data_IF_174573098645
#
_entry.id   IF_174573098645
#
_cell.length_a   1.000
_cell.length_b   1.000
_cell.length_c   1.000
_cell.angle_alpha   90.00
_cell.angle_beta   90.00
_cell.angle_gamma   90.00
#
_symmetry.space_group_name_H-M   'P 1'
#
loop_
_entity.id
_entity.type
_entity.pdbx_description
1 polymer ?
#
# COMPACT_ATOMS: atom_id res chain seq x y z
N UNK A 1 -19.08 -3.58 19.29
CA UNK A 1 -18.67 -4.75 19.02
C UNK A 1 -19.92 -5.26 18.81
N UNK A 2 -20.18 -6.07 17.52
CA UNK A 2 -21.56 -7.22 17.31
C UNK A 2 -21.05 -8.66 17.71
N UNK A 3 -22.13 -9.09 18.37
CA UNK A 3 -21.60 -10.79 18.34
C UNK A 3 -21.37 -11.51 16.78
N UNK A 4 -19.83 -11.89 16.91
CA UNK A 4 -20.08 -13.10 15.71
C UNK A 4 -19.70 -14.50 16.52
N UNK A 5 -19.49 -15.20 15.08
CA UNK A 5 -18.94 -16.93 15.26
C UNK A 5 -17.69 -16.29 14.73
N UNK A 6 -16.87 -17.39 15.65
CA UNK A 6 -15.10 -17.94 15.54
C UNK A 6 -14.74 -19.36 15.03
N UNK A 7 -13.81 -19.16 14.07
CA UNK A 7 -12.92 -20.35 13.56
C UNK A 7 -11.82 -20.20 13.15
N UNK A 8 -11.09 -21.57 13.20
CA UNK A 8 -9.86 -21.57 13.48
C UNK A 8 -9.70 -22.89 12.28
N UNK A 9 -9.50 -22.21 11.21
CA UNK A 9 -9.26 -23.72 10.01
C UNK A 9 -7.84 -24.38 10.21
N UNK A 10 -7.89 -25.47 9.59
CA UNK A 10 -6.42 -26.57 9.97
C UNK A 10 -6.00 -25.94 8.68
N UNK A 11 -6.80 -25.63 7.29
CA UNK A 11 -6.06 -25.14 6.00
C UNK A 11 -6.50 -24.11 5.08
N UNK A 12 -5.72 -23.90 4.03
CA UNK A 12 -6.43 -23.09 2.83
C UNK A 12 -7.84 -23.52 2.67
N UNK A 13 -7.82 -24.61 2.37
CA UNK A 13 -9.60 -25.21 1.56
C UNK A 13 -10.36 -25.00 2.58
N UNK A 14 -9.72 -25.03 3.55
CA UNK A 14 -10.92 -25.07 4.84
C UNK A 14 -11.23 -23.49 5.19
N UNK A 15 -10.16 -22.99 5.21
CA UNK A 15 -10.41 -21.45 5.05
C UNK A 15 -11.21 -20.82 4.55
N UNK A 16 -10.81 -20.99 2.68
CA UNK A 16 -11.93 -20.59 1.69
C UNK A 16 -13.51 -21.41 1.77
N UNK A 17 -13.46 -22.34 2.16
CA UNK A 17 -14.41 -22.69 2.41
C UNK A 17 -15.63 -22.40 3.15
N UNK A 18 -14.92 -22.11 4.54
CA UNK A 18 -15.96 -21.09 5.32
C UNK A 18 -16.22 -19.66 4.93
N UNK A 19 -15.54 -18.95 4.38
CA UNK A 19 -15.71 -17.65 3.87
C UNK A 19 -17.27 -17.31 3.36
N UNK A 20 -18.13 -16.47 3.54
CA UNK A 20 -18.79 -15.64 2.89
C UNK A 20 -18.96 -14.56 3.07
N UNK A 21 -19.45 -13.71 1.71
CA UNK A 21 -20.01 -11.95 2.28
C UNK A 21 -20.40 -11.59 3.85
N UNK A 22 -20.53 -12.50 4.20
CA UNK A 22 -20.80 -11.76 6.40
C UNK A 22 -19.20 -12.08 6.68
N UNK A 23 -19.05 -13.57 6.52
CA UNK A 23 -17.43 -13.52 6.91
C UNK A 23 -16.16 -12.20 7.01
N UNK A 24 -15.08 -12.23 7.52
CA UNK A 24 -13.37 -11.54 7.14
C UNK A 24 -12.58 -12.61 7.78
N UNK A 25 -11.71 -13.04 7.11
CA UNK A 25 -10.28 -13.74 7.73
C UNK A 25 -9.66 -12.58 8.73
N UNK A 26 -9.30 -12.96 9.78
CA UNK A 26 -8.66 -12.53 10.70
C UNK A 26 -7.08 -13.11 10.98
N UNK A 27 -6.04 -11.89 10.94
CA UNK A 27 -4.49 -12.60 11.01
C UNK A 27 -4.62 -11.85 12.33
N UNK A 28 -3.08 -10.91 12.45
CA UNK A 28 -2.92 -9.70 13.68
C UNK A 28 -4.36 -8.96 14.02
N UNK A 29 -4.67 -8.65 13.35
CA UNK A 29 -6.41 -8.11 13.63
C UNK A 29 -6.03 -6.25 13.80
N UNK A 30 -4.99 -5.87 13.68
CA UNK A 30 -4.07 -4.15 13.65
C UNK A 30 -5.23 -3.35 12.75
N UNK A 31 -5.68 -3.83 12.01
CA UNK A 31 -6.91 -3.29 11.34
C UNK A 31 -8.30 -3.40 11.48
N UNK A 32 -8.60 -4.81 11.27
CA UNK A 32 -10.17 -5.28 11.10
C UNK A 32 -10.66 -4.87 12.93
N UNK A 33 -9.89 -5.18 13.93
CA UNK A 33 -10.44 -4.54 15.22
C UNK A 33 -11.14 -3.73 15.60
N UNK A 34 -10.08 -2.85 15.49
CA UNK A 34 -10.47 -1.07 15.11
C UNK A 34 -11.75 -1.23 14.39
N UNK A 35 -11.83 -1.14 12.93
CA UNK A 35 -13.21 -1.42 12.54
C UNK A 35 -14.63 -1.65 13.40
N UNK A 36 -14.32 -3.07 13.69
CA UNK A 36 -15.36 -3.65 14.69
C UNK A 36 -15.61 -2.99 15.66
N UNK A 37 -14.48 -2.41 16.60
CA UNK A 37 -14.50 -1.73 18.01
C UNK A 37 -15.73 -0.41 17.73
N UNK A 38 -15.30 0.13 16.34
CA UNK A 38 -15.99 1.93 15.33
C UNK A 38 -17.23 1.30 15.23
N UNK A 39 -17.77 -0.06 15.14
CA UNK A 39 -18.86 -0.40 14.67
C UNK A 39 -18.82 -0.47 12.76
N UNK A 40 -18.10 0.21 12.20
CA UNK A 40 -17.81 0.19 10.71
C UNK A 40 -17.66 -1.29 10.18
N UNK A 41 -17.18 -2.22 11.07
CA UNK A 41 -16.79 -3.67 10.22
C UNK A 41 -17.80 -4.22 11.07
N UNK A 42 -18.80 -5.01 10.87
CA UNK A 42 -19.93 -6.10 11.50
C UNK A 42 -19.51 -7.58 10.74
N UNK A 43 -18.77 -8.28 10.85
CA UNK A 43 -18.50 -9.45 10.35
C UNK A 43 -19.78 -10.45 11.10
N UNK A 44 -20.25 -11.09 10.38
CA UNK A 44 -21.03 -12.40 11.52
C UNK A 44 -19.90 -13.43 11.68
N UNK A 45 -19.12 -13.82 11.46
CA UNK A 45 -18.11 -14.65 11.20
C UNK A 45 -16.28 -14.43 10.98
N UNK A 46 -15.52 -14.05 11.77
CA UNK A 46 -14.54 -14.25 12.01
C UNK A 46 -13.95 -15.66 11.18
N UNK A 47 -13.00 -15.98 10.91
CA UNK A 47 -12.14 -17.28 10.37
C UNK A 47 -10.70 -16.10 10.55
N UNK A 48 -10.29 -17.25 11.84
CA UNK A 48 -8.63 -16.99 11.95
C UNK A 48 -7.74 -17.65 11.42
N UNK A 49 -6.72 -16.98 10.45
CA UNK A 49 -5.93 -17.60 9.69
C UNK A 49 -4.37 -17.63 10.19
N UNK A 50 -4.44 -17.32 11.58
CA UNK A 50 -2.90 -17.28 12.31
C UNK A 50 -2.45 -18.56 12.44
N UNK A 51 -3.07 -20.14 11.90
CA UNK A 51 -2.47 -21.24 12.08
C UNK A 51 -1.99 -21.56 10.89
N UNK A 52 -2.64 -21.22 9.63
CA UNK A 52 -2.18 -21.15 8.57
C UNK A 52 -0.72 -21.22 8.31
N UNK A 53 0.09 -22.11 7.08
CA UNK A 53 1.29 -22.49 7.38
C UNK A 53 2.04 -21.58 5.81
N UNK A 54 1.47 -20.30 5.98
CA UNK A 54 1.22 -18.77 5.58
C UNK A 54 2.60 -17.74 6.05
N UNK A 55 3.69 -18.25 6.54
CA UNK A 55 4.59 -17.20 7.38
C UNK A 55 6.47 -17.77 6.55
N UNK A 56 6.61 -18.04 5.77
CA UNK A 56 7.78 -18.23 5.28
C UNK A 56 8.08 -17.38 4.41
N UNK A 57 9.34 -17.22 4.05
CA UNK A 57 10.00 -16.13 2.97
C UNK A 57 10.94 -17.01 2.09
N UNK A 58 10.74 -17.48 0.69
CA UNK A 58 11.43 -18.48 0.51
C UNK A 58 11.84 -17.61 -1.62
N UNK A 59 13.03 -17.93 -1.96
CA UNK A 59 13.49 -17.88 -3.01
C UNK A 59 12.85 -18.24 -4.17
N UNK A 60 11.99 -17.88 -5.52
CA UNK A 60 11.49 -18.55 -6.31
C UNK A 60 12.12 -18.66 -7.59
N UNK A 61 12.04 -19.52 -8.57
CA UNK A 61 13.06 -20.09 -9.45
C UNK A 61 13.34 -19.21 -10.04
N UNK A 62 12.78 -18.06 -9.96
CA UNK A 62 13.21 -17.06 -11.12
C UNK A 62 14.38 -15.85 -10.58
N UNK A 63 14.62 -16.11 -8.82
CA UNK A 63 15.70 -15.40 -8.47
C UNK A 63 14.99 -14.51 -7.76
N UNK A 64 13.28 -13.96 -7.63
CA UNK A 64 12.78 -13.39 -7.09
C UNK A 64 12.13 -13.70 -5.21
N UNK A 65 11.58 -13.13 -4.58
CA UNK A 65 10.91 -14.17 -3.41
C UNK A 65 9.75 -13.96 -3.00
N UNK A 66 9.32 -15.35 -2.91
CA UNK A 66 7.82 -15.44 -2.24
C UNK A 66 7.68 -15.58 -0.92
N UNK A 67 6.27 -14.63 -0.79
CA UNK A 67 6.80 -13.75 0.87
C UNK A 67 5.12 -14.60 1.99
N UNK A 68 5.04 -15.07 2.29
CA UNK A 68 3.85 -15.81 2.85
C UNK A 68 2.92 -14.70 3.55
N UNK A 69 1.83 -14.81 3.44
CA UNK A 69 1.09 -13.35 3.71
C UNK A 69 0.86 -13.37 5.02
N UNK A 70 0.84 -14.49 5.96
CA UNK A 70 1.49 -14.41 7.89
C UNK A 70 2.66 -13.81 8.24
N UNK A 71 3.56 -13.67 7.29
CA UNK A 71 4.83 -13.04 7.94
C UNK A 71 4.58 -12.06 8.50
N UNK A 72 4.99 -11.09 9.49
CA UNK A 72 4.91 -10.15 9.89
C UNK A 72 5.18 -9.23 9.77
N UNK A 73 4.85 -7.65 9.20
CA UNK A 73 5.82 -6.71 9.26
C UNK A 73 7.18 -6.64 9.76
N UNK A 74 7.43 -6.97 11.25
CA UNK A 74 8.69 -6.61 12.00
C UNK A 74 9.47 -8.11 11.71
N UNK A 75 9.09 -9.36 11.23
CA UNK A 75 9.80 -10.44 10.75
C UNK A 75 10.60 -9.91 9.00
N UNK A 76 9.44 -9.73 8.50
CA UNK A 76 9.39 -9.16 6.84
C UNK A 76 10.73 -7.65 6.63
N UNK A 77 10.38 -6.50 7.44
CA UNK A 77 11.32 -5.41 7.21
C UNK A 77 12.86 -6.02 7.34
N UNK A 78 13.12 -6.79 8.76
CA UNK A 78 14.37 -7.40 9.33
C UNK A 78 15.07 -8.68 8.83
N UNK A 79 14.62 -8.99 7.76
CA UNK A 79 14.25 -10.31 6.79
C UNK A 79 15.83 -10.59 6.42
N UNK A 80 17.13 -10.83 6.16
CA UNK A 80 18.29 -10.43 5.55
C UNK A 80 17.81 -10.73 4.28
N UNK A 81 17.63 -11.41 3.39
CA UNK A 81 17.23 -11.34 1.77
C UNK A 81 16.61 -9.88 1.45
N UNK A 82 15.23 -9.66 2.30
CA UNK A 82 14.68 -8.44 2.34
C UNK A 82 15.62 -7.01 2.41
N UNK A 83 16.28 -6.97 3.12
CA UNK A 83 17.10 -5.44 3.64
C UNK A 83 18.51 -5.79 2.74
N UNK A 84 18.80 -7.34 1.95
CA UNK A 84 20.14 -7.16 0.77
C UNK A 84 19.32 -6.92 -0.95
N UNK A 85 18.43 -7.20 -0.49
CA UNK A 85 17.47 -7.62 -2.09
C UNK A 85 16.84 -6.17 -2.29
N UNK A 86 15.94 -6.20 -1.60
CA UNK A 86 14.77 -5.31 -1.49
C UNK A 86 14.71 -3.81 -0.52
N UNK A 87 15.86 -3.34 -0.10
CA UNK A 87 16.01 -2.51 0.97
C UNK A 87 14.79 -1.50 0.88
N UNK A 88 14.09 -0.71 -0.25
CA UNK A 88 13.35 -0.15 -0.30
C UNK A 88 11.41 -0.70 0.72
N UNK A 89 11.92 -2.13 0.30
CA UNK A 89 10.68 -2.38 1.32
C UNK A 89 10.53 -2.05 2.91
N UNK A 90 11.70 -2.67 3.16
CA UNK A 90 12.27 -2.60 4.70
C UNK A 90 12.27 -1.28 4.98
N UNK A 91 12.80 -0.11 4.41
CA UNK A 91 12.56 1.46 4.50
C UNK A 91 11.31 1.25 4.65
N UNK A 92 10.19 1.13 3.75
CA UNK A 92 8.80 1.09 3.33
C UNK A 92 8.03 0.81 5.15
N UNK A 93 8.27 -0.16 5.73
CA UNK A 93 7.82 -0.93 6.43
C UNK A 93 8.24 0.06 7.48
N UNK A 94 9.61 -0.07 8.13
CA UNK A 94 9.76 0.74 9.07
C UNK A 94 9.72 2.25 9.31
N UNK A 95 9.31 2.52 8.03
CA UNK A 95 8.36 4.13 8.60
C UNK A 95 7.38 3.92 8.98
N UNK A 96 6.18 3.22 8.36
CA UNK A 96 5.13 2.81 8.98
C UNK A 96 5.29 2.10 10.37
N UNK A 97 3.96 2.24 11.20
CA UNK A 97 2.94 2.16 12.43
C UNK A 97 3.92 2.53 13.73
N UNK A 98 4.27 1.40 14.49
CA UNK A 98 4.84 1.52 15.48
C UNK A 98 5.50 0.05 15.44
N UNK A 99 6.52 -0.23 16.40
CA UNK A 99 7.14 -1.54 16.37
C UNK A 99 6.29 -2.82 17.15
N UNK A 100 5.38 -2.50 18.13
CA UNK A 100 4.01 -3.18 18.62
C UNK A 100 3.45 -3.68 16.97
N UNK A 101 2.85 -2.92 16.68
CA UNK A 101 1.65 -2.88 15.89
C UNK A 101 2.34 -3.81 14.32
N UNK A 102 3.94 -3.58 13.99
CA UNK A 102 4.43 -4.52 12.92
C UNK A 102 4.39 -5.96 13.54
N UNK A 103 5.14 -5.90 14.76
CA UNK A 103 4.84 -7.35 15.51
C UNK A 103 3.54 -7.97 14.99
N UNK A 104 2.93 -7.81 15.24
CA UNK A 104 0.83 -8.16 15.23
C UNK A 104 1.01 -7.91 13.43
N UNK A 105 0.75 -6.88 12.84
CA UNK A 105 0.32 -6.87 11.09
C UNK A 105 1.30 -8.01 10.71
N UNK A 106 0.61 -8.16 9.51
CA UNK A 106 0.78 -9.29 8.23
C UNK A 106 0.96 -8.60 7.49
N UNK A 107 1.80 -9.63 6.30
CA UNK A 107 1.95 -8.78 5.35
C UNK A 107 0.71 -8.59 4.36
N UNK A 108 -0.28 -10.07 4.32
CA UNK A 108 -1.50 -10.21 3.62
C UNK A 108 -2.47 -8.83 3.94
N UNK A 109 -2.14 -9.18 5.51
CA UNK A 109 -3.33 -8.09 6.14
C UNK A 109 -3.04 -6.47 5.88
N UNK A 110 -1.89 -6.41 5.68
CA UNK A 110 -1.31 -4.44 5.58
C UNK A 110 -1.61 -4.23 3.95
N UNK A 111 -1.66 -5.14 3.21
CA UNK A 111 -2.47 -4.59 1.60
C UNK A 111 -4.08 -4.73 2.07
N UNK A 112 -4.63 -5.00 3.09
CA UNK A 112 -5.95 -4.71 2.92
C UNK A 112 -7.04 -3.89 4.05
N UNK A 113 -5.28 -2.95 4.79
CA UNK A 113 -5.80 -1.88 5.50
C UNK A 113 -6.37 -0.52 4.41
N UNK A 114 -7.45 -0.31 5.36
CA UNK A 114 -8.91 0.61 4.90
C UNK A 114 -8.29 1.82 5.54
N UNK A 115 -8.85 3.08 4.63
CA UNK A 115 -8.17 4.84 4.56
C UNK A 115 -8.51 4.55 6.28
N UNK A 116 -8.04 5.92 6.38
CA UNK A 116 -8.31 6.82 7.72
C UNK A 116 -8.45 7.79 7.62
N UNK A 117 -9.65 8.27 6.84
CA UNK A 117 -10.62 9.20 6.38
C UNK A 117 -10.99 9.61 8.10
N UNK A 118 -11.32 10.55 8.35
CA UNK A 118 -11.91 10.99 9.19
C UNK A 118 -13.27 10.64 9.27
N UNK A 119 -14.69 11.35 8.06
CA UNK A 119 -15.72 10.55 8.01
C UNK A 119 -15.99 9.10 7.59
N UNK A 120 -14.86 8.49 7.22
CA UNK A 120 -15.02 6.73 7.17
C UNK A 120 -15.01 6.60 8.35
N UNK A 121 -14.35 6.49 9.67
CA UNK A 121 -14.33 6.73 11.04
C UNK A 121 -15.11 7.05 11.75
N UNK A 122 -16.15 8.17 11.73
CA UNK A 122 -17.01 8.34 12.49
C UNK A 122 -18.48 7.97 11.33
N UNK A 123 -19.23 6.75 12.51
CA UNK A 123 -20.31 6.44 12.06
C UNK A 123 -21.74 7.11 12.43
N UNK A 124 -21.71 8.44 12.42
CA UNK A 124 -23.01 9.29 12.66
C UNK A 124 -22.95 10.42 11.40
N UNK A 125 -21.95 10.38 10.31
CA UNK A 125 -21.81 11.08 9.26
C UNK A 125 -22.18 9.94 7.53
N UNK A 126 -22.72 10.51 6.79
CA UNK A 126 -22.75 9.66 5.30
C UNK A 126 -21.54 9.33 5.04
N UNK A 127 -20.97 8.43 4.43
CA UNK A 127 -20.16 7.73 3.91
C UNK A 127 -19.99 6.75 3.20
N UNK A 128 -19.92 6.98 1.66
CA UNK A 128 -20.26 5.84 0.41
C UNK A 128 -19.38 5.31 0.32
N UNK A 129 -18.50 5.31 1.27
CA UNK A 129 -17.43 4.14 1.27
C UNK A 129 -17.74 2.91 2.64
N UNK A 130 -19.18 3.34 3.46
CA UNK A 130 -19.40 2.42 4.45
C UNK A 130 -21.11 2.05 3.85
N UNK A 131 -21.44 3.13 3.26
CA UNK A 131 -22.93 3.16 3.10
C UNK A 131 -22.91 3.65 1.43
N UNK A 132 -22.74 3.06 0.55
CA UNK A 132 -23.13 3.46 -1.03
C UNK A 132 -24.10 4.65 -1.30
N UNK A 133 -24.02 5.65 -1.85
CA UNK A 133 -25.44 6.48 -2.12
C UNK A 133 -25.26 7.72 -0.99
N UNK A 134 -24.91 7.31 0.10
CA UNK A 134 -25.12 8.16 1.62
C UNK A 134 -24.43 9.74 1.04
N UNK A 135 -23.34 10.01 0.49
CA UNK A 135 -22.51 10.76 0.07
C UNK A 135 -20.88 10.83 0.20
N UNK A 136 -20.64 12.20 0.27
CA UNK A 136 -18.82 12.22 0.90
C UNK A 136 -18.83 13.32 1.32
N UNK A 137 -18.81 14.08 2.75
CA UNK A 137 -18.96 14.77 3.62
C UNK A 137 -17.20 15.75 3.34
N UNK A 138 -16.26 14.61 2.78
CA UNK A 138 -15.03 14.89 3.08
C UNK A 138 -14.71 15.89 1.42
N UNK A 139 -15.65 15.84 0.92
CA UNK A 139 -15.17 16.91 -0.20
C UNK A 139 -15.03 18.31 -0.20
N UNK A 140 -16.35 19.01 0.90
CA UNK A 140 -16.27 20.40 1.13
C UNK A 140 -16.24 20.53 2.66
N UNK A 141 -15.78 19.18 3.44
CA UNK A 141 -15.30 19.71 4.55
C UNK A 141 -13.70 19.60 4.70
N UNK A 142 -13.31 19.64 6.21
CA UNK A 142 -11.68 18.90 6.77
C UNK A 142 -11.45 17.88 5.40
N UNK A 143 -10.59 18.39 4.68
CA UNK A 143 -9.87 17.55 3.82
C UNK A 143 -8.55 17.28 3.64
N UNK A 144 -7.61 18.07 4.47
CA UNK A 144 -5.92 18.03 4.68
C UNK A 144 -5.57 16.67 4.21
N UNK A 145 -5.93 15.57 4.49
CA UNK A 145 -5.41 14.22 4.80
C UNK A 145 -5.62 13.88 3.28
N UNK A 146 -6.54 13.90 2.44
CA UNK A 146 -7.26 13.81 1.50
C UNK A 146 -6.73 13.07 0.12
N UNK A 147 -7.44 12.69 -0.93
CA UNK A 147 -6.34 12.62 -1.99
C UNK A 147 -6.10 13.97 -3.01
N UNK A 148 -5.36 13.89 -3.72
CA UNK A 148 -5.00 14.90 -4.66
C UNK A 148 -4.85 14.15 -6.10
N UNK A 149 -5.07 13.06 -6.56
CA UNK A 149 -4.45 12.23 -8.17
C UNK A 149 -5.94 11.34 -7.58
N UNK A 150 -6.50 11.20 -8.37
CA UNK A 150 -7.67 9.46 -8.91
C UNK A 150 -8.87 9.52 -8.09
N UNK A 151 -8.90 10.69 -7.35
CA UNK A 151 -10.39 11.05 -6.25
C UNK A 151 -11.13 10.82 -7.70
N UNK A 152 -12.63 10.52 -7.08
CA UNK A 152 -13.72 10.84 -7.83
C UNK A 152 -14.70 11.61 -7.14
N UNK A 153 -16.07 11.96 -7.19
CA UNK A 153 -17.55 12.13 -7.33
C UNK A 153 -17.82 11.82 -5.79
N UNK A 154 -17.62 10.33 -5.38
CA UNK A 154 -17.92 9.43 -4.77
C UNK A 154 -17.14 9.66 -3.34
N UNK A 155 -15.53 9.70 -3.58
CA UNK A 155 -14.40 9.50 -1.99
C UNK A 155 -13.52 10.06 -2.90
N UNK A 156 -12.82 10.74 -2.01
CA UNK A 156 -11.61 11.29 -1.96
C UNK A 156 -10.66 10.67 -0.67
N UNK A 157 -10.66 9.59 -0.28
CA UNK A 157 -10.09 9.33 0.51
C UNK A 157 -8.67 8.45 -0.45
N UNK A 158 -7.66 8.39 0.26
CA UNK A 158 -6.61 7.66 0.31
C UNK A 158 -5.93 6.20 1.11
N UNK A 159 -5.37 5.71 0.49
CA UNK A 159 -4.35 4.52 0.75
C UNK A 159 -3.61 4.82 1.72
N UNK A 160 -3.00 4.36 3.66
CA UNK A 160 -3.08 4.57 4.29
C UNK A 160 -1.45 3.65 3.79
N UNK A 161 -1.02 2.50 3.47
CA UNK A 161 -0.05 1.55 3.96
C UNK A 161 1.08 2.20 3.40
N UNK A 162 2.20 2.50 4.13
CA UNK A 162 3.54 2.56 3.27
C UNK A 162 4.25 1.30 2.46
N UNK A 163 4.10 -0.20 2.93
CA UNK A 163 4.67 -1.01 2.48
C UNK A 163 3.83 -1.19 1.00
N UNK A 164 3.35 -0.70 1.02
CA UNK A 164 2.11 -1.08 -0.40
C UNK A 164 2.33 0.05 -1.71
N UNK A 165 3.06 1.12 -1.20
CA UNK A 165 4.17 2.14 -1.67
C UNK A 165 4.91 1.79 -2.44
N UNK A 166 6.28 1.08 -1.42
CA UNK A 166 7.05 0.22 -2.32
C UNK A 166 7.04 -0.73 -3.07
N UNK A 167 6.10 -1.63 -2.63
CA UNK A 167 5.48 -3.14 -3.12
C UNK A 167 4.95 -2.69 -5.00
N UNK A 168 4.29 -1.05 -4.89
CA UNK A 168 3.98 -0.57 -6.43
C UNK A 168 5.28 -0.67 -7.17
N UNK A 169 6.29 -0.03 -6.31
CA UNK A 169 7.28 0.72 -7.25
C UNK A 169 8.19 -0.87 -7.61
N UNK A 170 8.27 -1.72 -6.86
CA UNK A 170 8.16 -2.72 -6.53
C UNK A 170 8.23 -4.30 -8.03
N UNK A 171 6.98 -3.79 -8.52
CA UNK A 171 6.40 -4.69 -9.07
C UNK A 171 5.78 -5.96 -8.76
N UNK A 172 5.36 -6.23 -7.07
CA UNK A 172 5.26 -6.84 -6.89
C UNK A 172 3.60 -7.69 -7.85
N UNK A 173 3.63 -8.91 -7.12
CA UNK A 173 2.28 -10.09 -7.38
C UNK A 173 1.85 -10.35 -5.87
N UNK A 174 0.38 -10.56 -6.17
CA UNK A 174 -0.19 -11.13 -5.05
C UNK A 174 -1.20 -12.27 -5.78
N UNK A 175 -0.66 -13.38 -4.90
CA UNK A 175 -1.04 -14.73 -4.60
C UNK A 175 -2.66 -15.29 -4.27
N UNK A 176 -3.65 -15.34 -4.31
CA UNK A 176 -4.79 -15.04 -3.64
C UNK A 176 -5.17 -16.74 -3.89
N UNK A 177 -6.17 -17.49 -3.11
CA UNK A 177 -6.70 -18.43 -3.15
C UNK A 177 -8.26 -18.43 -3.25
N UNK A 178 -8.98 -18.74 -3.64
CA UNK A 178 -10.54 -18.70 -3.74
C UNK A 178 -10.88 -20.00 -4.11
N UNK A 179 -12.15 -20.38 -4.01
CA UNK A 179 -13.37 -21.33 -4.57
C UNK A 179 -12.82 -21.90 -5.71
N UNK A 180 -12.54 -21.36 -6.66
CA UNK A 180 -12.21 -21.21 -8.22
C UNK A 180 -10.97 -21.59 -8.20
N UNK A 181 -10.10 -21.59 -7.12
CA UNK A 181 -8.85 -21.98 -7.63
C UNK A 181 -7.81 -21.07 -6.97
N UNK A 182 -6.51 -20.84 -7.15
CA UNK A 182 -5.39 -20.41 -7.25
C UNK A 182 -5.36 -19.46 -8.65
N UNK A 183 -5.14 -17.74 -8.21
CA UNK A 183 -4.56 -16.76 -9.07
C UNK A 183 -3.75 -15.77 -8.95
N UNK A 184 -2.89 -15.19 -9.72
CA UNK A 184 -1.90 -13.94 -9.11
C UNK A 184 -2.52 -13.07 -9.85
N UNK A 185 -2.52 -11.43 -9.03
CA UNK A 185 -3.30 -10.52 -9.42
C UNK A 185 -1.38 -9.63 -9.22
N UNK A 186 -1.91 -9.05 -10.44
CA UNK A 186 -0.24 -7.75 -10.36
C UNK A 186 -0.91 -6.73 -9.69
N UNK A 187 0.32 -6.02 -8.78
CA UNK A 187 -0.16 -5.33 -7.45
C UNK A 187 -0.58 -3.84 -8.24
N UNK A 188 -0.35 -3.62 -9.57
CA UNK A 188 -1.09 -2.43 -9.98
C UNK A 188 -2.37 -2.24 -10.03
N UNK A 189 -2.87 -3.61 -10.15
CA UNK A 189 -4.66 -3.77 -10.42
C UNK A 189 -4.98 -4.30 -9.19
N UNK A 190 -4.29 -4.65 -8.21
CA UNK A 190 -4.89 -5.49 -7.04
C UNK A 190 -5.98 -4.23 -6.08
N UNK A 191 -5.52 -3.25 -5.68
CA UNK A 191 -5.96 -1.77 -5.30
C UNK A 191 -7.00 -0.81 -6.23
N UNK A 192 -8.22 -0.30 -6.07
CA UNK A 192 -9.13 0.46 -7.05
C UNK A 192 -8.82 1.56 -6.47
N UNK A 193 -8.76 1.93 -7.70
CA UNK A 193 -9.75 4.10 -7.74
C UNK A 193 -11.05 3.75 -6.98
N UNK A 194 -11.39 4.77 -6.69
CA UNK A 194 -13.22 4.64 -5.95
C UNK A 194 -14.59 5.06 -6.94
N UNK A 195 -13.65 5.29 -8.38
CA UNK A 195 -14.50 5.00 -9.44
C UNK A 195 -16.14 5.60 -8.75
N UNK A 196 -17.49 4.60 -9.30
CA UNK A 196 -18.45 4.49 -8.52
C UNK A 196 -18.92 4.15 -7.84
N UNK A 197 -17.79 3.07 -7.45
CA UNK A 197 -17.79 1.85 -6.25
C UNK A 197 -16.75 1.89 -5.25
N UNK A 198 -16.93 2.99 -4.21
CA UNK A 198 -15.75 3.26 -3.04
C UNK A 198 -15.74 2.50 -2.60
N UNK A 199 -16.87 1.59 -2.17
CA UNK A 199 -16.70 0.63 -0.86
C UNK A 199 -16.35 -0.35 -0.97
N UNK A 200 -15.39 -0.80 -2.36
CA UNK A 200 -14.94 -2.15 -3.06
C UNK A 200 -13.45 -1.44 -3.10
N UNK A 201 -12.18 -1.77 -2.16
CA UNK A 201 -10.60 -1.15 -1.97
C UNK A 201 -9.92 -1.94 -3.15
N UNK A 202 -10.33 -3.06 -3.07
CA UNK A 202 -9.26 -3.94 -3.68
C UNK A 202 -10.40 -5.19 -5.03
N UNK A 203 -9.29 -5.74 -5.64
CA UNK A 203 -9.81 -6.77 -6.64
C UNK A 203 -9.90 -8.09 -6.10
N UNK A 204 -10.45 -8.54 -4.37
CA UNK A 204 -10.58 -9.45 -4.12
C UNK A 204 -12.00 -10.29 -4.47
N UNK A 205 -12.73 -11.35 -4.74
CA UNK A 205 -13.67 -11.67 -4.62
C UNK A 205 -13.87 -12.07 -2.67
N UNK A 206 -15.35 -12.03 -2.10
CA UNK A 206 -15.52 -12.41 -1.14
C UNK A 206 -14.46 -13.43 -0.54
N UNK A 207 -14.74 -14.62 -0.99
CA UNK A 207 -14.13 -16.07 -0.83
C UNK A 207 -12.50 -16.16 -1.19
N UNK A 208 -11.83 -15.17 -1.57
CA UNK A 208 -10.28 -14.96 -1.67
C UNK A 208 -9.59 -14.62 -0.37
N UNK A 209 -8.83 -15.65 0.00
CA UNK A 209 -7.57 -15.41 0.47
C UNK A 209 -6.08 -14.95 -0.07
N UNK A 210 -5.31 -14.25 0.41
CA UNK A 210 -4.38 -13.65 0.08
C UNK A 210 -2.97 -14.86 0.90
N UNK A 211 -2.37 -15.70 -0.15
CA UNK A 211 -2.07 -16.81 0.15
C UNK A 211 -0.39 -16.24 0.48
N UNK A 212 0.01 -15.21 -0.53
CA UNK A 212 1.21 -14.91 -0.38
C UNK A 212 1.41 -13.49 -1.48
N UNK A 213 2.61 -12.46 -1.23
CA UNK A 213 3.56 -11.72 -2.17
C UNK A 213 4.43 -12.18 -2.79
N UNK A 214 4.34 -11.56 -4.40
CA UNK A 214 5.84 -11.98 -5.01
C UNK A 214 6.55 -11.03 -5.13
N UNK A 215 7.80 -10.99 -4.92
CA UNK A 215 8.61 -9.93 -5.40
C UNK A 215 9.47 -10.05 -6.80
N UNK A 216 9.48 -9.31 -7.66
CA UNK A 216 10.43 -10.14 -9.16
C UNK A 216 11.97 -10.21 -8.64
N UNK A 217 12.41 -10.67 -9.49
CA UNK A 217 14.19 -10.22 -9.54
C UNK A 217 14.54 -8.91 -9.43
N UNK A 218 15.19 -8.62 -8.37
CA UNK A 218 15.45 -6.97 -8.47
C UNK A 218 16.46 -6.73 -9.25
N UNK A 219 16.98 -5.62 -9.42
CA UNK A 219 18.81 -4.72 -9.52
C UNK A 219 18.19 -3.37 -9.55
N UNK A 220 17.48 -2.92 -8.65
CA UNK A 220 17.22 -1.81 -8.44
C UNK A 220 18.08 -1.33 -6.80
N UNK A 221 17.91 -1.96 -6.17
CA UNK A 221 18.27 -2.13 -4.81
C UNK A 221 19.44 -1.21 -4.15
N UNK A 222 20.33 -1.38 -4.98
CA UNK A 222 21.39 -0.37 -5.16
C UNK A 222 21.00 1.25 -5.18
N UNK A 223 20.34 1.38 -5.42
CA UNK A 223 19.98 3.06 -5.35
C UNK A 223 18.42 3.22 -5.32
N UNK A 224 18.09 2.44 -4.17
CA UNK A 224 16.64 3.16 -3.47
C UNK A 224 16.77 3.79 -2.60
N UNK A 225 15.04 4.42 -2.23
CA UNK A 225 14.88 5.24 -1.48
C UNK A 225 13.37 5.44 -1.05
N UNK A 226 13.41 5.20 0.38
CA UNK A 226 11.76 5.48 1.02
C UNK A 226 12.00 6.79 1.87
N UNK A 227 10.98 7.76 1.34
CA UNK A 227 10.82 9.03 1.79
C UNK A 227 9.27 9.11 2.29
N UNK A 228 9.32 9.07 3.28
CA UNK A 228 7.59 9.72 4.36
C UNK A 228 7.89 11.08 4.89
N UNK A 229 6.97 11.76 4.47
CA UNK A 229 6.79 13.11 4.82
C UNK A 229 5.54 13.04 6.11
N UNK A 230 5.13 13.67 6.92
CA UNK A 230 4.33 13.21 8.20
C UNK A 230 3.88 14.36 9.32
N UNK A 231 3.40 14.75 9.59
CA UNK A 231 3.14 15.64 10.65
C UNK A 231 3.78 15.47 12.54
N UNK A 232 4.46 14.41 12.48
CA UNK A 232 4.99 14.10 13.57
C UNK A 232 6.09 12.86 13.50
N UNK A 233 7.45 12.82 14.37
CA UNK A 233 8.25 11.68 13.66
C UNK A 233 8.21 10.44 14.12
N UNK A 234 6.91 9.69 14.89
CA UNK A 234 6.43 8.56 14.71
C UNK A 234 4.77 8.14 15.05
N UNK A 235 4.48 7.36 14.63
CA UNK A 235 2.78 6.88 14.62
C UNK A 235 2.09 7.73 13.67
N UNK A 236 2.72 8.42 13.00
CA UNK A 236 1.75 9.30 11.95
C UNK A 236 1.51 8.30 10.27
N UNK A 237 0.02 8.83 9.75
CA UNK A 237 0.14 8.34 8.08
C UNK A 237 1.00 9.54 7.56
N UNK A 238 1.51 9.08 6.58
CA UNK A 238 1.94 10.01 5.32
C UNK A 238 1.22 10.64 5.07
N UNK A 239 1.35 12.14 4.57
CA UNK A 239 1.01 13.30 4.08
C UNK A 239 1.17 13.08 2.81
N UNK A 240 2.61 12.87 2.43
CA UNK A 240 3.11 12.44 1.21
C UNK A 240 4.23 11.56 1.51
N UNK A 241 4.32 10.38 0.81
CA UNK A 241 5.55 9.25 0.80
C UNK A 241 5.76 9.35 -0.60
N UNK A 242 7.41 8.60 -1.05
CA UNK A 242 7.28 8.55 -2.27
C UNK A 242 8.38 7.32 -2.25
N UNK A 243 8.34 6.21 -2.97
CA UNK A 243 9.28 5.25 -3.04
C UNK A 243 10.07 5.59 -4.14
N UNK A 244 11.01 5.74 -4.37
CA UNK A 244 11.76 5.84 -5.06
C UNK A 244 13.32 5.00 -5.45
N UNK A 245 13.54 4.15 -7.03
CA UNK A 245 14.40 3.07 -7.06
C UNK A 245 15.23 4.13 -8.45
N UNK A 246 16.34 3.82 -8.88
CA UNK A 246 16.78 4.32 -9.65
C UNK A 246 17.93 2.79 -10.42
N UNK A 247 18.49 2.25 -11.65
CA UNK A 247 19.51 2.10 -12.22
C UNK A 247 20.01 2.89 -12.96
N UNK A 248 21.77 2.49 -12.60
CA UNK A 248 22.24 3.87 -13.36
C UNK A 248 23.39 3.51 -13.63
N UNK A 249 24.39 4.10 -15.00
CA UNK A 249 25.45 3.92 -15.77
C UNK A 249 25.76 5.05 -15.47
N UNK A 250 26.87 5.38 -14.78
CA UNK A 250 27.54 6.31 -14.26
C UNK A 250 26.92 7.26 -13.84
N UNK A 251 26.50 8.94 -14.56
CA UNK A 251 25.63 9.74 -13.78
C UNK A 251 24.26 9.38 -15.12
N UNK A 252 24.18 8.72 -15.86
CA UNK A 252 22.79 8.24 -16.50
C UNK A 252 21.52 6.92 -16.20
N UNK A 253 20.84 7.91 -16.09
CA UNK A 253 19.42 6.29 -15.39
C UNK A 253 18.98 5.57 -16.66
N UNK A 254 19.26 4.67 -16.36
CA UNK A 254 18.98 3.07 -17.14
C UNK A 254 17.93 2.38 -16.90
N UNK A 255 16.95 2.86 -15.54
CA UNK A 255 15.78 2.76 -15.48
C UNK A 255 15.48 3.49 -14.31
N UNK A 256 14.23 3.32 -13.70
CA UNK A 256 13.53 3.87 -12.67
C UNK A 256 12.24 3.35 -12.14
N UNK A 257 11.98 3.45 -11.22
CA UNK A 257 10.84 3.23 -10.27
C UNK A 257 10.54 4.45 -9.75
N UNK A 258 9.15 4.67 -9.84
CA UNK A 258 8.28 5.79 -8.71
C UNK A 258 7.01 5.66 -7.92
N UNK A 259 6.77 5.19 -7.38
CA UNK A 259 5.61 5.44 -6.51
C UNK A 259 5.60 6.18 -5.17
N UNK A 260 4.18 6.88 -5.50
CA UNK A 260 3.79 7.87 -3.84
C UNK A 260 2.45 6.88 -3.33
N UNK A 261 2.84 7.27 -1.96
CA UNK A 261 1.44 7.20 -1.29
C UNK A 261 0.83 8.58 -0.25
N UNK A 262 -0.36 8.52 0.06
CA UNK A 262 -1.14 9.71 0.80
C UNK A 262 -1.56 10.19 0.13
N UNK A 263 -1.62 10.57 -1.54
CA UNK A 263 -1.97 10.98 -2.28
C UNK A 263 -3.33 10.83 -3.43
N UNK A 264 -3.54 9.38 -3.23
CA UNK A 264 -5.06 8.82 -3.84
C UNK A 264 -5.13 7.60 -2.88
N UNK A 265 -6.45 6.93 -4.02
CA UNK A 265 -7.22 5.90 -3.18
C UNK A 265 -6.31 4.60 -3.01
N UNK A 266 -5.83 4.44 -3.64
CA UNK A 266 -4.34 3.16 -4.27
C UNK A 266 -2.74 3.67 -4.18
N UNK A 267 -1.36 3.40 -4.18
CA UNK A 267 -0.25 3.82 -4.43
C UNK A 267 -1.01 4.23 -5.89
N UNK A 268 0.33 5.41 -6.06
CA UNK A 268 0.27 6.35 -7.49
C UNK A 268 1.53 5.58 -8.21
N UNK A 269 1.33 5.50 -9.40
CA UNK A 269 2.62 4.82 -10.33
C UNK A 269 2.18 5.68 -11.78
N UNK A 270 3.35 6.45 -12.41
CA UNK A 270 2.81 6.33 -13.61
C UNK A 270 3.82 6.00 -14.48
N UNK A 271 3.77 4.94 -15.50
CA UNK A 271 4.97 4.14 -15.77
C UNK A 271 5.56 4.83 -17.34
N UNK A 272 4.81 5.67 -17.68
CA UNK A 272 5.15 6.73 -18.73
C UNK A 272 6.02 7.85 -17.95
N UNK A 273 5.59 8.37 -17.19
CA UNK A 273 6.94 9.29 -16.44
C UNK A 273 8.25 8.51 -15.89
N UNK A 274 8.15 7.11 -15.75
CA UNK A 274 9.32 6.55 -15.15
C UNK A 274 9.78 6.14 -16.30
N UNK A 275 9.42 5.94 -17.85
CA UNK A 275 10.36 5.71 -18.91
C UNK A 275 10.70 6.68 -19.90
N UNK A 276 10.27 8.11 -19.37
CA UNK A 276 10.55 9.12 -19.86
C UNK A 276 12.16 9.52 -19.04
N UNK A 277 12.53 9.23 -18.11
CA UNK A 277 13.28 9.31 -16.84
C UNK A 277 14.47 8.48 -17.59
N UNK A 278 14.36 7.57 -18.66
CA UNK A 278 15.48 6.66 -19.30
C UNK A 278 16.53 7.79 -19.99
N UNK A 279 17.69 7.39 -20.03
CA UNK A 279 18.38 8.12 -20.57
C UNK A 279 19.35 9.59 -20.48
N UNK A 280 17.87 9.91 -19.27
CA UNK A 280 18.30 11.44 -18.89
C UNK A 280 19.48 11.01 -17.69
N UNK A 281 20.55 12.44 -17.41
CA UNK A 281 20.89 12.38 -16.60
C UNK A 281 20.41 13.01 -15.25
N UNK A 282 21.18 12.34 -14.71
CA UNK A 282 20.77 12.68 -12.99
C UNK A 282 21.12 13.93 -12.67
N UNK A 283 20.00 14.46 -12.67
CA UNK A 283 20.24 16.02 -12.20
C UNK A 283 18.68 16.06 -11.53
N UNK A 284 18.63 17.78 -11.11
CA UNK A 284 17.41 18.26 -10.33
C UNK A 284 16.57 18.39 -11.50
N UNK A 285 16.56 19.15 -12.31
CA UNK A 285 15.76 19.30 -13.47
C UNK A 285 14.96 18.12 -14.30
N UNK A 286 16.32 17.13 -14.35
CA UNK A 286 15.27 15.78 -14.72
C UNK A 286 14.06 15.45 -13.54
N UNK A 287 14.75 15.29 -12.78
CA UNK A 287 13.44 15.23 -11.50
C UNK A 287 12.48 15.94 -11.36
N UNK A 288 12.62 17.67 -11.56
CA UNK A 288 11.91 18.55 -11.40
C UNK A 288 10.70 18.16 -12.66
N UNK A 289 11.14 17.77 -13.63
CA UNK A 289 10.46 17.43 -14.50
C UNK A 289 9.21 16.74 -14.39
N UNK A 290 10.23 15.22 -14.02
CA UNK A 290 9.48 13.67 -13.55
C UNK A 290 8.19 14.41 -12.47
N UNK A 291 8.28 15.17 -11.61
CA UNK A 291 7.81 15.60 -10.54
C UNK A 291 6.61 16.49 -11.14
N UNK A 292 6.70 17.36 -11.93
CA UNK A 292 5.66 17.84 -12.60
C UNK A 292 4.58 17.02 -14.05
N UNK A 293 5.24 16.14 -14.01
CA UNK A 293 4.69 15.40 -14.95
C UNK A 293 3.71 14.58 -14.37
N UNK A 294 4.16 14.07 -13.26
CA UNK A 294 3.20 12.99 -12.46
C UNK A 294 2.25 13.70 -12.05
N UNK A 295 2.48 14.64 -11.04
CA UNK A 295 1.19 15.62 -10.51
C UNK A 295 0.74 16.50 -11.37
N UNK A 296 0.58 16.65 -13.02
CA UNK A 296 -0.14 17.62 -14.22
C UNK A 296 -1.56 17.05 -13.81
N UNK A 297 -1.95 16.21 -13.31
CA UNK A 297 -3.78 16.17 -13.32
C UNK A 297 -3.92 16.27 -11.76
N UNK A 298 -3.11 16.64 -10.78
CA UNK A 298 -3.53 16.42 -9.51
C UNK A 298 -4.40 17.83 -8.87
N UNK A 299 -5.68 17.30 -8.78
CA UNK A 299 -6.88 18.62 -8.11
C UNK A 299 -6.90 18.49 -6.50
N UNK A 300 -6.48 19.85 -6.12
CA UNK A 300 -6.62 20.12 -4.53
C UNK A 300 -8.33 20.17 -4.30
N UNK A 301 -8.45 19.83 -2.98
CA UNK A 301 -9.33 20.41 -2.36
C UNK A 301 -9.26 21.38 -1.92
N UNK A 302 -10.37 22.01 -0.95
CA UNK A 302 -10.15 23.35 -0.13
C UNK A 302 -8.90 23.23 0.96
N UNK A 303 -8.47 22.42 1.32
CA UNK A 303 -7.56 22.11 2.62
C UNK A 303 -6.62 21.08 2.18
N UNK A 304 -6.76 21.04 0.89
CA UNK A 304 -5.12 19.83 0.80
C UNK A 304 -4.54 20.30 -0.27
N UNK A 305 -4.95 21.62 -0.94
CA UNK A 305 -3.86 22.04 -2.23
C UNK A 305 -2.17 22.10 -1.61
N UNK A 306 -1.77 22.27 -0.73
CA UNK A 306 -0.10 22.44 0.18
C UNK A 306 0.27 21.27 -0.29
N UNK A 307 -0.41 19.72 -0.57
CA UNK A 307 0.31 18.56 -1.00
C UNK A 307 0.54 18.31 -2.47
N UNK A 308 0.68 19.47 -3.47
CA UNK A 308 1.15 19.45 -4.87
C UNK A 308 2.26 20.17 -4.61
N UNK A 309 2.23 21.04 -3.99
CA UNK A 309 3.86 21.62 -3.77
C UNK A 309 4.57 20.74 -2.80
N UNK A 310 3.98 19.93 -1.53
CA UNK A 310 5.13 19.01 -0.84
C UNK A 310 5.01 17.95 -1.71
N UNK A 311 4.13 16.66 -2.41
CA UNK A 311 4.68 15.94 -3.29
C UNK A 311 5.75 16.22 -4.02
N UNK A 312 5.92 17.39 -5.12
CA UNK A 312 7.04 17.84 -6.05
C UNK A 312 8.09 18.17 -5.30
N UNK A 313 8.27 18.50 -3.99
CA UNK A 313 9.82 18.50 -3.61
C UNK A 313 9.78 17.05 -3.01
N UNK A 314 9.00 16.55 -2.49
CA UNK A 314 8.98 14.90 -1.83
C UNK A 314 9.77 13.98 -3.14
N UNK A 315 9.23 14.28 -4.28
CA UNK A 315 9.95 13.33 -5.32
C UNK A 315 11.14 13.96 -6.22
N UNK A 316 11.48 14.93 -5.90
CA UNK A 316 12.78 15.66 -6.27
C UNK A 316 13.58 14.77 -5.34
N UNK A 317 13.09 15.45 -4.16
CA UNK A 317 13.88 14.68 -2.85
C UNK A 317 14.29 13.49 -2.49
N UNK A 318 13.25 12.45 -2.95
CA UNK A 318 13.29 11.01 -3.25
C UNK A 318 14.27 10.55 -4.18
N UNK A 319 14.12 11.18 -5.44
CA UNK A 319 15.11 10.70 -6.68
C UNK A 319 16.73 11.10 -6.31
N UNK A 320 16.33 12.29 -5.99
CA UNK A 320 18.00 12.57 -5.31
C UNK A 320 18.98 11.65 -4.01
N UNK A 321 17.97 11.40 -3.01
CA UNK A 321 18.38 10.77 -2.45
C UNK A 321 18.53 9.40 -2.62
N UNK A 322 17.75 9.10 -3.46
CA UNK A 322 18.15 7.38 -3.96
C UNK A 322 19.47 7.44 -5.32
N UNK A 323 19.60 8.34 -6.17
CA UNK A 323 20.80 8.52 -6.86
C UNK A 323 22.46 8.21 -6.40
N UNK A 324 22.04 9.02 -4.76
CA UNK A 324 23.53 8.77 -3.88
C UNK A 324 22.85 7.87 -2.93
N UNK A 325 22.51 7.10 -2.61
CA UNK A 325 22.46 5.58 -1.67
C UNK A 325 23.37 4.71 -2.41
N UNK A 326 23.74 4.33 -3.55
CA UNK A 326 24.50 3.24 -3.53
C UNK A 326 25.99 3.76 -3.72
N UNK A 327 26.22 5.44 -3.14
CA UNK A 327 27.71 5.58 -3.13
C UNK A 327 27.92 5.32 -1.31
N UNK A 328 27.24 5.66 -0.54
CA UNK A 328 26.77 5.13 0.86
C UNK A 328 27.82 3.84 1.08
N UNK A 329 28.92 4.38 2.37
CA UNK A 329 29.37 2.84 2.52
C UNK A 329 28.96 1.78 3.17
#
# INVERSE_FOLDING_TARGET
MNPFQYSKPADIHEAVHLSSAVSRFIAGGTNLLDLMKENISRPEHLIDITGLPLNEVEETAEGGLRIGALVSNADLAWHPLIEQRYPLLSQAILAGASPQLRNMASTGGNLLQRTRCYYFYDATVPCNKREPGSGCPARTGLNRIHAILGASEQCVATHPSDMCVALAALEARVHVQGRGGARVIEFADFHRLPGDAPQRDNQLADDELITAIELPADHLARHSHYLKIRDRASYAFALVSVAAALELEGDRIVDARLALGGVAHKPWRDRAVEASLIGRAVSRETFSNAADAVLQDAEPLEHNGFKIKLARRAIIRALSDAAVAGDRP
#
